data_IF_070452431148
#
_entry.id   IF_070452431148
#
_cell.length_a   1.000
_cell.length_b   1.000
_cell.length_c   1.000
_cell.angle_alpha   90.00
_cell.angle_beta   90.00
_cell.angle_gamma   90.00
#
_symmetry.space_group_name_H-M   'P 1'
#
loop_
_entity.id
_entity.type
_entity.pdbx_description
1 polymer ?
#
# COMPACT_ATOMS: atom_id res chain seq x y z
N UNK A 1 -9.26 7.63 -23.14
CA UNK A 1 -9.77 8.74 -22.11
C UNK A 1 -8.96 8.20 -20.32
N UNK A 2 -8.55 9.26 -19.12
CA UNK A 2 -8.12 8.64 -18.20
C UNK A 2 -9.56 8.70 -17.33
N UNK A 3 -10.04 7.77 -16.69
CA UNK A 3 -10.96 7.18 -15.94
C UNK A 3 -10.85 7.35 -14.91
N UNK A 4 -10.12 7.33 -14.11
CA UNK A 4 -9.76 7.40 -12.26
C UNK A 4 -8.14 7.52 -11.94
N UNK A 5 -8.05 7.42 -10.58
CA UNK A 5 -6.74 7.33 -10.24
C UNK A 5 -6.47 6.11 -9.84
N UNK A 6 -6.27 5.18 -10.24
CA UNK A 6 -5.20 4.00 -9.64
C UNK A 6 -4.68 3.23 -8.59
N UNK A 7 -3.47 4.18 -8.19
CA UNK A 7 -2.99 3.75 -6.88
C UNK A 7 -2.36 5.17 -6.48
N UNK A 8 -2.22 5.26 -5.19
CA UNK A 8 -1.75 6.56 -4.65
C UNK A 8 0.04 5.97 -4.16
N UNK A 9 1.07 6.68 -4.21
CA UNK A 9 2.41 5.99 -3.21
C UNK A 9 2.28 7.14 -2.51
N UNK A 10 2.10 6.27 -1.03
CA UNK A 10 2.34 7.02 0.22
C UNK A 10 3.70 6.67 0.81
N UNK A 11 4.47 7.78 0.82
CA UNK A 11 5.67 7.52 1.87
C UNK A 11 5.55 7.38 3.17
N UNK A 12 6.11 6.77 3.90
CA UNK A 12 5.78 6.18 5.14
C UNK A 12 7.38 5.72 5.97
N UNK A 13 7.68 5.91 7.52
CA UNK A 13 8.75 5.89 7.87
C UNK A 13 9.66 4.43 7.88
N UNK A 14 8.23 3.39 8.36
CA UNK A 14 8.52 2.14 8.71
C UNK A 14 6.88 1.47 8.00
N UNK A 15 7.48 0.46 6.95
CA UNK A 15 5.92 -0.03 6.10
C UNK A 15 5.65 -1.12 7.25
N UNK A 16 5.91 -1.82 7.99
CA UNK A 16 5.24 -2.68 8.66
C UNK A 16 4.40 -2.24 9.56
N UNK A 17 4.82 -0.80 10.16
CA UNK A 17 4.05 0.12 11.40
C UNK A 17 2.93 -0.06 10.40
N UNK A 18 3.21 0.93 9.32
CA UNK A 18 2.23 1.23 8.33
C UNK A 18 1.12 0.41 7.92
N UNK A 19 1.10 -0.44 7.30
CA UNK A 19 0.77 -2.29 7.43
C UNK A 19 0.24 -2.35 8.71
N UNK A 20 0.50 -2.64 9.27
CA UNK A 20 -0.56 -2.73 10.63
C UNK A 20 -1.48 -2.09 11.01
N UNK A 21 -1.18 -0.58 11.09
CA UNK A 21 -1.86 0.50 11.17
C UNK A 21 -3.34 0.68 10.06
N UNK A 22 -2.77 0.38 9.00
CA UNK A 22 -4.07 0.82 8.33
C UNK A 22 -4.78 -0.97 7.61
N UNK A 23 -4.25 -1.90 8.40
CA UNK A 23 -5.06 -3.45 8.55
C UNK A 23 -5.54 -3.24 9.55
N UNK A 24 -5.27 -3.11 10.90
CA UNK A 24 -6.06 -3.83 12.01
C UNK A 24 -6.51 -2.38 12.70
N UNK A 25 -6.11 -1.37 12.31
CA UNK A 25 -7.29 -0.31 12.97
C UNK A 25 -7.81 0.98 12.11
N UNK A 26 -7.43 0.47 10.73
CA UNK A 26 -8.18 1.26 9.89
C UNK A 26 -9.01 0.01 9.33
N UNK A 27 -8.94 -0.88 8.72
CA UNK A 27 -9.52 -2.07 8.78
C UNK A 27 -9.26 -1.98 6.91
N UNK A 28 -8.23 -1.96 6.28
CA UNK A 28 -7.82 -2.03 4.72
C UNK A 28 -6.92 -3.65 5.10
N UNK A 29 -6.91 -3.98 3.43
CA UNK A 29 -6.66 -5.26 3.43
C UNK A 29 -5.34 -4.67 2.53
N UNK A 30 -4.52 -5.92 2.81
CA UNK A 30 -3.31 -5.96 1.66
C UNK A 30 -3.64 -6.75 0.28
N UNK A 31 -3.55 -5.85 -0.25
CA UNK A 31 -4.00 -6.48 -2.11
C UNK A 31 -2.75 -6.89 -2.50
N UNK A 32 -1.29 -6.72 -2.58
CA UNK A 32 -0.39 -7.16 -2.88
C UNK A 32 0.84 -6.97 -2.09
N UNK A 33 1.80 -7.98 -1.96
CA UNK A 33 3.27 -7.68 -1.13
C UNK A 33 4.50 -8.40 -2.20
N UNK A 34 5.28 -7.44 -2.61
CA UNK A 34 6.07 -7.80 -2.69
C UNK A 34 8.03 -7.33 -2.31
N UNK A 35 8.72 -8.35 -2.52
CA UNK A 35 10.31 -7.73 -2.02
C UNK A 35 10.88 -8.34 -3.30
N UNK A 36 11.56 -7.19 -3.30
CA UNK A 36 12.78 -7.42 -4.89
C UNK A 36 14.13 -8.24 -4.35
N UNK A 37 14.50 -7.77 -3.21
CA UNK A 37 15.49 -7.89 -2.00
C UNK A 37 16.75 -7.21 -2.56
N UNK A 38 16.49 -6.29 -2.95
CA UNK A 38 17.19 -5.40 -3.33
C UNK A 38 16.84 -3.81 -2.82
N UNK A 39 16.08 -4.33 -1.89
CA UNK A 39 15.82 -2.75 -0.86
C UNK A 39 14.47 -1.93 -1.09
N UNK A 40 13.97 -2.79 -2.73
CA UNK A 40 12.85 -1.99 -2.73
C UNK A 40 11.59 -2.87 -2.38
N UNK A 41 10.86 -2.85 -1.19
CA UNK A 41 9.79 -3.29 -1.05
C UNK A 41 8.41 -2.73 -1.32
N UNK A 42 7.33 -3.27 -1.72
CA UNK A 42 6.20 -2.77 -2.36
C UNK A 42 5.24 -3.40 -1.82
N UNK A 43 4.52 -2.50 -0.75
CA UNK A 43 3.08 -2.97 -0.01
C UNK A 43 1.89 -2.67 -0.41
N UNK A 44 1.24 -2.80 -1.39
CA UNK A 44 -0.22 -2.58 -1.76
C UNK A 44 -1.16 -2.57 -0.94
N UNK A 45 -2.04 -1.92 -0.34
CA UNK A 45 -3.15 -1.75 0.47
C UNK A 45 -4.62 -1.20 -0.19
N UNK A 46 -5.62 -1.81 0.36
CA UNK A 46 -7.14 -1.18 -0.48
C UNK A 46 -8.56 -1.68 0.77
N UNK A 47 -9.09 -0.17 1.06
CA UNK A 47 -9.95 -0.05 1.83
C UNK A 47 -11.51 -1.54 1.52
N UNK A 48 -11.41 -1.52 0.51
CA UNK A 48 -12.36 -2.83 -0.05
C UNK A 48 -11.74 -4.33 -1.00
N UNK A 49 -12.40 -4.98 -0.83
CA UNK A 49 -11.98 -6.09 -1.69
C UNK A 49 -12.83 -5.47 -3.56
N UNK A 50 -11.97 -5.11 -4.48
CA UNK A 50 -12.31 -4.38 -5.29
C UNK A 50 -12.53 -3.25 -5.77
N UNK A 51 -11.79 -2.17 -4.75
CA UNK A 51 -11.35 -0.54 -4.54
C UNK A 51 -11.07 -0.49 -5.72
N UNK A 52 -11.10 0.68 -6.58
CA UNK A 52 -10.82 1.30 -7.54
C UNK A 52 -9.74 2.15 -7.63
N UNK A 53 -9.46 2.26 -6.33
CA UNK A 53 -8.22 3.14 -6.20
C UNK A 53 -7.64 2.75 -4.62
N UNK A 54 -6.05 2.22 -4.92
CA UNK A 54 -5.08 1.33 -4.13
C UNK A 54 -4.05 2.43 -3.03
N UNK A 55 -3.46 1.99 -2.19
CA UNK A 55 -2.54 2.94 -1.75
C UNK A 55 -1.21 2.15 -1.93
N UNK A 56 -0.23 2.64 -2.14
CA UNK A 56 1.32 2.04 -2.48
C UNK A 56 1.84 2.31 -1.12
N UNK A 57 1.89 1.62 0.02
CA UNK A 57 3.22 2.03 0.80
C UNK A 57 4.63 1.81 0.59
N UNK A 58 5.28 2.56 0.60
CA UNK A 58 6.72 3.05 0.92
C UNK A 58 8.01 3.81 1.36
N UNK A 59 8.96 3.20 1.47
CA UNK A 59 9.81 4.01 2.43
C UNK A 59 10.81 5.11 1.53
N UNK A 60 11.45 5.71 1.99
CA UNK A 60 12.15 6.48 1.29
C UNK A 60 13.39 6.48 1.76
N UNK A 61 13.76 5.14 2.17
CA UNK A 61 15.05 5.10 2.03
C UNK A 61 15.86 3.65 2.30
#
# INVERSE_FOLDING_TARGET
MIHKVGQIMLYVNNQDEAVNFWTEKIGFHVVAEEDNKQGMRWIEIAPTNGAETSIILHNMY
#
